data_IF_608422558593
#
_entry.id   IF_608422558593
#
_cell.length_a   1.000
_cell.length_b   1.000
_cell.length_c   1.000
_cell.angle_alpha   90.00
_cell.angle_beta   90.00
_cell.angle_gamma   90.00
#
_symmetry.space_group_name_H-M   'P 1'
#
loop_
_entity.id
_entity.type
_entity.pdbx_description
1 polymer ?
#
# COMPACT_ATOMS: atom_id res chain seq x y z
N UNK A 1 13.89 6.03 -15.15
CA UNK A 1 12.22 7.09 -15.93
C UNK A 1 12.26 7.14 -13.90
N UNK A 2 12.00 8.24 -13.34
CA UNK A 2 11.20 8.64 -12.51
C UNK A 2 11.06 8.48 -11.13
N UNK A 3 11.54 6.97 -10.80
CA UNK A 3 11.00 6.59 -9.20
C UNK A 3 11.59 6.74 -8.30
N UNK A 4 12.77 7.12 -9.00
CA UNK A 4 14.21 7.84 -7.49
C UNK A 4 13.21 8.76 -6.49
N UNK A 5 12.48 9.80 -6.80
CA UNK A 5 11.78 10.85 -6.76
C UNK A 5 10.77 10.35 -5.60
N UNK A 6 10.11 9.38 -5.78
CA UNK A 6 8.99 8.81 -5.05
C UNK A 6 9.62 8.31 -3.83
N UNK A 7 10.60 7.25 -4.08
CA UNK A 7 11.36 6.75 -3.07
C UNK A 7 12.21 7.43 -1.96
N UNK A 8 12.89 8.53 -2.53
CA UNK A 8 13.08 10.17 -1.55
C UNK A 8 12.18 10.52 -0.75
N UNK A 9 10.79 10.65 -1.11
CA UNK A 9 9.75 11.44 -0.48
C UNK A 9 8.93 10.20 0.37
N UNK A 10 9.48 8.90 0.26
CA UNK A 10 9.00 7.85 1.51
C UNK A 10 7.13 7.76 1.46
N UNK A 11 6.95 7.71 -0.64
CA UNK A 11 4.76 7.91 -0.94
C UNK A 11 5.14 6.55 -1.32
N UNK A 12 6.26 5.40 -1.19
CA UNK A 12 5.94 4.05 -1.59
C UNK A 12 5.40 3.15 -0.44
N UNK A 13 4.43 2.56 -1.25
CA UNK A 13 3.55 1.91 0.18
C UNK A 13 4.44 0.48 0.01
N UNK A 14 5.65 0.01 0.08
CA UNK A 14 6.43 -0.93 -0.11
C UNK A 14 7.42 -1.50 0.93
N UNK A 15 6.88 -2.14 1.46
CA UNK A 15 7.19 -3.24 2.59
C UNK A 15 6.46 -4.53 3.27
N UNK A 16 6.55 -5.09 4.83
CA UNK A 16 5.96 -5.87 5.28
C UNK A 16 4.44 -5.09 5.66
N UNK A 17 3.51 -6.03 5.86
CA UNK A 17 2.08 -6.12 6.42
C UNK A 17 1.94 -4.68 7.09
N UNK A 18 2.74 -5.00 8.39
CA UNK A 18 2.95 -4.14 9.79
C UNK A 18 3.11 -2.63 8.63
N UNK A 19 4.17 -2.51 8.38
CA UNK A 19 5.13 -1.06 7.73
C UNK A 19 3.66 -0.79 6.37
N UNK A 20 2.99 -1.20 5.48
CA UNK A 20 2.11 -1.15 4.50
C UNK A 20 0.95 -0.45 5.31
N UNK A 21 0.23 -1.47 6.19
CA UNK A 21 -0.64 -0.73 6.95
C UNK A 21 -0.67 0.40 8.39
N UNK A 22 0.31 0.46 8.38
CA UNK A 22 1.00 1.91 9.06
C UNK A 22 0.86 2.92 8.62
N UNK A 23 1.44 3.10 7.24
CA UNK A 23 1.02 3.97 6.46
C UNK A 23 -0.03 4.38 5.65
N UNK A 24 -1.02 3.22 5.54
CA UNK A 24 -1.94 3.39 5.23
C UNK A 24 -3.36 4.24 6.21
N UNK A 25 -2.87 3.78 7.72
CA UNK A 25 -3.49 4.79 8.90
C UNK A 25 -2.73 5.88 9.05
N UNK A 26 -1.69 6.52 8.50
CA UNK A 26 -1.05 7.64 8.76
C UNK A 26 -2.03 7.97 7.50
N UNK A 27 -1.93 8.39 6.52
CA UNK A 27 -2.75 8.50 5.21
C UNK A 27 -4.51 8.80 5.33
N UNK A 28 -4.72 7.78 6.25
CA UNK A 28 -6.17 8.47 6.84
C UNK A 28 -6.36 9.29 7.91
N UNK A 29 -5.18 9.16 9.21
CA UNK A 29 -5.67 9.66 10.28
C UNK A 29 -5.14 11.69 10.05
N UNK A 30 -3.82 11.62 9.12
CA UNK A 30 -3.06 13.10 9.06
C UNK A 30 -4.06 13.91 7.61
N UNK A 31 -4.28 12.84 6.71
CA UNK A 31 -4.71 13.67 5.69
C UNK A 31 -6.18 13.36 5.29
N UNK A 32 -7.05 12.43 6.12
CA UNK A 32 -8.10 12.41 6.00
C UNK A 32 -8.41 11.26 4.83
N UNK A 33 -7.44 10.89 4.18
CA UNK A 33 -8.28 9.96 3.12
C UNK A 33 -9.17 8.53 3.52
N UNK A 34 -10.53 8.65 2.58
CA UNK A 34 -11.34 7.55 2.58
C UNK A 34 -11.33 6.24 2.10
N UNK A 35 -10.28 6.72 0.64
CA UNK A 35 -10.48 5.70 -0.59
C UNK A 35 -9.14 5.35 -0.69
N UNK A 36 -8.51 4.20 -1.18
CA UNK A 36 -7.06 4.16 -1.67
C UNK A 36 -7.23 3.49 -3.01
N UNK A 37 -6.47 4.20 -4.05
CA UNK A 37 -5.97 3.57 -5.45
C UNK A 37 -4.61 3.03 -5.08
N UNK A 38 -4.14 2.14 -5.18
CA UNK A 38 -3.02 1.29 -5.51
C UNK A 38 -2.74 0.95 -6.50
N UNK A 39 -2.09 1.25 -6.98
CA UNK A 39 -0.69 0.67 -8.30
C UNK A 39 0.08 -0.41 -7.85
N UNK A 40 0.00 -1.86 -7.82
CA UNK A 40 0.79 -2.80 -7.80
C UNK A 40 1.76 -3.38 -8.65
N UNK A 41 1.74 -2.83 -9.81
CA UNK A 41 2.03 -3.48 -11.23
C UNK A 41 3.69 -2.36 -11.39
N UNK A 42 4.46 -2.57 -10.94
CA UNK A 42 6.51 -2.15 -11.45
C UNK A 42 6.33 -3.10 -12.17
N UNK A 43 7.40 -2.01 -13.11
CA UNK A 43 7.76 -2.65 -14.74
C UNK A 43 8.82 -3.68 -14.33
N UNK A 44 9.03 -4.35 -13.37
CA UNK A 44 10.55 -5.10 -12.70
C UNK A 44 9.68 -6.20 -12.40
N UNK A 45 8.56 -6.46 -12.32
CA UNK A 45 7.67 -7.59 -11.34
C UNK A 45 7.07 -8.48 -12.34
N UNK A 46 7.46 -9.76 -11.77
CA UNK A 46 6.76 -10.68 -12.80
C UNK A 46 4.98 -10.40 -12.48
N UNK A 47 3.96 -11.38 -13.30
CA UNK A 47 2.97 -11.32 -13.23
C UNK A 47 2.29 -11.84 -11.87
N UNK A 48 3.05 -13.18 -11.24
CA UNK A 48 2.59 -13.58 -10.31
C UNK A 48 3.72 -13.03 -9.18
N UNK A 49 4.20 -12.10 -9.08
CA UNK A 49 4.51 -11.24 -8.32
C UNK A 49 3.88 -10.33 -7.75
N UNK A 50 3.36 -9.54 -8.97
CA UNK A 50 1.89 -8.77 -8.76
C UNK A 50 0.68 -9.14 -8.05
N UNK A 51 0.41 -10.19 -8.80
CA UNK A 51 -0.81 -11.07 -8.17
C UNK A 51 -0.70 -11.96 -6.56
N UNK A 52 0.64 -12.04 -6.56
CA UNK A 52 0.81 -12.10 -4.67
C UNK A 52 0.79 -10.95 -4.04
N UNK A 53 1.39 -9.94 -4.34
CA UNK A 53 1.29 -8.55 -3.79
C UNK A 53 -0.28 -7.88 -3.59
N UNK A 54 -1.36 -8.06 -4.44
CA UNK A 54 -2.70 -7.83 -4.51
C UNK A 54 -3.11 -8.75 -3.66
N UNK A 55 -3.16 -10.04 -3.69
CA UNK A 55 -3.54 -11.01 -2.67
C UNK A 55 -3.40 -10.91 -1.10
N UNK A 56 -2.05 -10.21 -0.82
CA UNK A 56 -1.45 -10.27 0.56
C UNK A 56 -2.05 -8.83 0.71
N UNK A 57 -2.47 -7.85 0.14
CA UNK A 57 -2.73 -6.49 0.27
C UNK A 57 -4.45 -6.68 0.81
N UNK A 58 -5.00 -7.15 0.43
CA UNK A 58 -6.58 -7.60 0.47
C UNK A 58 -6.23 -8.79 1.96
N UNK A 59 -5.85 -9.64 1.90
CA UNK A 59 -6.43 -10.82 2.93
C UNK A 59 -5.20 -10.25 4.00
N UNK A 60 -4.27 -9.57 4.11
CA UNK A 60 -3.61 -9.48 5.29
C UNK A 60 -3.18 -7.85 5.65
N UNK A 61 -3.36 -7.44 4.78
CA UNK A 61 -3.32 -5.70 4.73
C UNK A 61 -4.71 -4.93 5.47
N UNK A 62 -5.56 -4.89 4.64
CA UNK A 62 -6.66 -4.19 4.49
C UNK A 62 -7.77 -4.76 5.74
N UNK A 63 -7.33 -5.97 6.17
CA UNK A 63 -7.96 -6.57 7.98
C UNK A 63 -7.13 -5.35 8.61
N UNK A 64 -6.24 -4.99 8.84
CA UNK A 64 -5.24 -4.17 9.48
C UNK A 64 -5.80 -2.83 9.63
N UNK A 65 -6.17 -2.19 8.93
CA UNK A 65 -6.99 -0.64 8.91
C UNK A 65 -8.64 -0.26 8.26
N UNK A 66 -8.99 -1.61 8.14
CA UNK A 66 -10.47 -1.54 7.97
C UNK A 66 -11.05 -0.66 9.37
N UNK A 67 -12.10 -0.13 8.89
CA UNK A 67 -12.76 0.45 10.27
C UNK A 67 -13.75 -0.53 11.29
N UNK A 68 -13.18 -0.73 12.26
CA UNK A 68 -14.52 -1.35 13.01
C UNK A 68 -15.41 -0.52 13.47
N UNK A 69 -16.65 -0.83 12.71
CA UNK A 69 -18.21 0.04 12.61
C UNK A 69 -18.42 1.45 12.21
N UNK A 70 -19.71 1.89 11.34
CA UNK A 70 -19.97 2.95 11.58
C UNK A 70 -21.66 2.75 11.78
#
# INVERSE_FOLDING_TARGET
>A
MGWEFLMERDNLLIGDVEFVAEKIAELRDEVGVDRLYVQCNLPWLSQSQIMASIERLGAEVMPCVARTGR
#
